data_IF_413889607393
#
_entry.id   IF_413889607393
#
_cell.length_a   1.000
_cell.length_b   1.000
_cell.length_c   1.000
_cell.angle_alpha   90.00
_cell.angle_beta   90.00
_cell.angle_gamma   90.00
#
_symmetry.space_group_name_H-M   'P 1'
#
loop_
_entity.id
_entity.type
_entity.pdbx_description
1 polymer ?
#
# COMPACT_ATOMS: atom_id res chain seq x y z
N UNK A 1 -16.36 -23.71 0.61
CA UNK A 1 -15.06 -24.55 0.03
C UNK A 1 -14.97 -24.26 -1.98
N UNK A 2 -15.91 -24.56 -2.47
CA UNK A 2 -15.53 -24.68 -3.79
C UNK A 2 -14.97 -22.63 -4.03
N UNK A 3 -15.40 -21.83 -3.73
CA UNK A 3 -15.30 -20.77 -4.02
C UNK A 3 -13.37 -20.40 -3.53
N UNK A 4 -13.39 -20.72 -2.25
CA UNK A 4 -11.65 -19.92 -2.03
C UNK A 4 -10.88 -20.80 -2.78
N UNK A 5 -11.35 -22.29 -3.20
CA UNK A 5 -10.26 -22.80 -4.41
C UNK A 5 -10.18 -22.06 -5.72
N UNK A 6 -11.49 -21.78 -6.07
CA UNK A 6 -11.56 -20.82 -7.49
C UNK A 6 -10.65 -19.75 -7.45
N UNK A 7 -10.51 -18.89 -6.68
CA UNK A 7 -9.92 -18.11 -6.16
C UNK A 7 -8.34 -18.01 -6.38
N UNK A 8 -8.38 -19.35 -6.06
CA UNK A 8 -6.30 -19.99 -5.44
C UNK A 8 -6.15 -19.17 -4.14
N UNK A 9 -6.60 -19.33 -3.40
CA UNK A 9 -6.59 -18.38 -2.50
C UNK A 9 -5.50 -19.10 -1.77
N UNK A 10 -3.94 -19.32 -1.08
CA UNK A 10 -3.23 -20.08 -0.12
C UNK A 10 -3.85 -19.80 1.43
N UNK A 11 -4.21 -18.58 1.27
CA UNK A 11 -4.79 -18.59 2.85
C UNK A 11 -6.07 -17.95 2.99
N UNK A 12 -6.52 -18.50 4.35
CA UNK A 12 -7.71 -17.65 4.81
C UNK A 12 -7.63 -16.75 5.92
N UNK A 13 -8.11 -15.76 6.23
CA UNK A 13 -8.29 -15.28 7.83
C UNK A 13 -9.39 -15.23 8.48
N UNK A 14 -9.87 -15.72 9.78
CA UNK A 14 -10.68 -15.76 10.43
C UNK A 14 -10.88 -15.36 11.59
N UNK A 15 -11.92 -14.70 11.91
CA UNK A 15 -11.90 -14.54 13.97
C UNK A 15 -11.01 -15.77 14.67
N UNK A 16 -10.87 -15.69 15.81
CA UNK A 16 -10.66 -16.98 16.79
C UNK A 16 -12.23 -16.87 17.29
N UNK A 17 -12.99 -17.84 16.59
CA UNK A 17 -14.10 -17.94 17.78
C UNK A 17 -13.94 -18.89 18.86
N UNK A 18 -15.23 -18.36 19.83
CA UNK A 18 -14.57 -18.91 21.44
C UNK A 18 -14.22 -20.17 21.27
N UNK A 19 -13.63 -20.89 22.46
CA UNK A 19 -12.85 -22.05 22.35
C UNK A 19 -14.48 -22.96 22.34
N UNK A 20 -14.51 -24.22 21.77
CA UNK A 20 -14.99 -25.47 21.79
C UNK A 20 -15.50 -26.23 20.81
N UNK A 21 -15.17 -26.26 19.42
CA UNK A 21 -15.34 -26.83 18.52
C UNK A 21 -14.18 -26.15 17.25
N UNK A 22 -13.53 -27.31 16.76
CA UNK A 22 -13.02 -26.80 15.43
C UNK A 22 -14.03 -27.16 14.74
N UNK A 23 -14.23 -25.59 14.14
CA UNK A 23 -15.31 -25.33 12.60
C UNK A 23 -14.77 -26.09 11.66
N UNK A 24 -16.18 -26.25 10.89
CA UNK A 24 -16.32 -27.69 10.03
C UNK A 24 -15.57 -27.25 8.64
N UNK A 25 -15.25 -25.83 8.82
CA UNK A 25 -15.05 -25.14 8.08
C UNK A 25 -13.60 -24.86 8.05
N UNK A 26 -12.73 -25.07 9.32
CA UNK A 26 -11.13 -25.05 9.35
C UNK A 26 -10.48 -26.69 8.68
N UNK A 27 -11.17 -27.44 9.09
CA UNK A 27 -11.16 -28.57 9.08
C UNK A 27 -11.60 -28.76 6.58
N UNK A 28 -12.08 -28.09 6.54
CA UNK A 28 -12.56 -28.38 5.21
C UNK A 28 -11.61 -27.42 4.64
N UNK A 29 -10.56 -26.52 4.92
CA UNK A 29 -9.38 -25.39 4.03
C UNK A 29 -8.54 -25.94 4.41
N UNK A 30 -8.24 -27.26 5.53
CA UNK A 30 -7.40 -28.00 5.96
C UNK A 30 -6.90 -28.97 4.80
N UNK A 31 -8.03 -29.63 4.38
CA UNK A 31 -7.78 -30.78 3.22
C UNK A 31 -8.32 -29.98 2.03
N UNK A 32 -8.50 -28.97 1.89
CA UNK A 32 -8.13 -27.87 0.40
C UNK A 32 -6.62 -26.94 0.62
N UNK A 33 -5.96 -28.00 1.46
CA UNK A 33 -4.20 -27.37 1.54
C UNK A 33 -4.44 -25.38 1.45
N UNK A 34 -5.58 -24.95 2.25
CA UNK A 34 -6.11 -23.61 2.45
C UNK A 34 -5.30 -23.25 4.10
N UNK A 35 -4.19 -22.17 4.05
CA UNK A 35 -3.94 -22.45 5.49
C UNK A 35 -5.07 -21.60 6.08
N UNK A 36 -5.58 -21.52 7.22
CA UNK A 36 -6.16 -20.77 8.28
C UNK A 36 -5.18 -20.11 9.16
N UNK A 37 -4.93 -18.68 9.34
CA UNK A 37 -4.51 -17.78 9.93
C UNK A 37 -5.90 -17.20 11.18
N UNK A 38 -5.47 -16.97 12.13
CA UNK A 38 -6.49 -16.47 13.40
C UNK A 38 -6.57 -14.60 13.32
N UNK A 39 -7.58 -14.58 13.08
CA UNK A 39 -7.53 -12.93 13.24
C UNK A 39 -7.92 -12.65 14.68
N UNK A 40 -6.94 -11.90 15.22
CA UNK A 40 -6.81 -11.38 16.80
C UNK A 40 -7.05 -10.23 16.75
N UNK A 41 -7.93 -9.51 17.79
CA UNK A 41 -8.11 -8.21 18.11
C UNK A 41 -6.76 -7.55 18.74
N UNK A 42 -6.14 -8.14 19.83
CA UNK A 42 -4.77 -8.23 20.30
C UNK A 42 -3.96 -9.49 20.62
N UNK A 43 -2.88 -9.17 19.91
CA UNK A 43 -2.01 -10.70 20.20
C UNK A 43 -1.24 -10.56 21.55
N UNK A 44 -1.44 -11.91 22.36
CA UNK A 44 -0.76 -12.05 23.65
C UNK A 44 -0.15 -13.48 23.39
N UNK A 45 0.46 -13.91 24.65
CA UNK A 45 1.01 -15.14 24.56
C UNK A 45 0.17 -16.27 24.67
N UNK A 46 -1.04 -16.18 25.40
CA UNK A 46 -2.08 -16.88 25.65
C UNK A 46 -3.19 -16.99 24.45
N UNK A 47 -3.24 -16.10 23.53
CA UNK A 47 -4.21 -16.07 22.51
C UNK A 47 -3.46 -16.60 21.49
N UNK A 48 -2.11 -16.24 21.33
CA UNK A 48 -1.60 -17.05 20.17
C UNK A 48 -1.29 -18.70 20.61
N UNK A 49 -1.41 -18.98 21.94
CA UNK A 49 -1.22 -20.67 22.01
C UNK A 49 -2.94 -20.89 21.67
N UNK A 50 -3.81 -20.17 22.44
CA UNK A 50 -5.23 -20.98 22.21
C UNK A 50 -5.25 -21.44 20.90
N UNK A 51 -5.46 -19.73 19.61
CA UNK A 51 -5.47 -20.04 18.14
C UNK A 51 -4.64 -21.49 17.60
N UNK A 52 -3.23 -21.39 18.31
CA UNK A 52 -2.31 -22.78 17.69
C UNK A 52 -3.15 -24.09 18.55
N UNK A 53 -3.76 -24.15 19.44
CA UNK A 53 -4.16 -25.25 19.99
C UNK A 53 -5.77 -25.34 19.23
N UNK A 54 -6.44 -24.43 18.77
CA UNK A 54 -7.27 -24.54 17.61
C UNK A 54 -7.03 -24.87 16.31
N UNK A 55 -5.78 -25.35 16.04
CA UNK A 55 -5.61 -26.33 14.78
C UNK A 55 -5.15 -24.67 14.06
N UNK A 56 -4.80 -23.53 14.03
CA UNK A 56 -4.83 -22.28 13.34
C UNK A 56 -3.20 -22.59 12.51
N UNK A 57 -3.04 -22.15 11.13
CA UNK A 57 -1.46 -22.49 10.74
C UNK A 57 -0.65 -20.93 11.28
N UNK A 58 -1.46 -19.93 11.38
CA UNK A 58 -0.76 -18.72 12.19
C UNK A 58 -1.67 -17.74 12.73
N UNK A 59 -1.30 -16.75 12.65
CA UNK A 59 -2.09 -15.29 13.43
C UNK A 59 -1.82 -14.63 12.60
N UNK A 60 -2.97 -13.53 12.90
CA UNK A 60 -3.12 -11.69 12.62
C UNK A 60 -3.96 -10.90 13.61
N UNK A 61 -2.87 -10.05 13.82
CA UNK A 61 -3.28 -8.90 15.01
C UNK A 61 -2.82 -7.55 14.53
N UNK A 62 -3.67 -6.48 15.57
CA UNK A 62 -3.13 -5.10 15.28
C UNK A 62 -1.86 -4.89 16.46
N UNK A 63 -0.69 -4.32 15.71
CA UNK A 63 0.45 -4.08 17.08
C UNK A 63 -0.09 -2.73 17.86
N UNK A 64 0.15 -3.25 18.86
CA UNK A 64 -0.15 -2.32 20.32
C UNK A 64 1.31 -2.19 21.12
N UNK A 65 1.40 -1.49 21.40
CA UNK A 65 2.36 -0.82 22.25
C UNK A 65 3.76 -0.38 22.08
N UNK A 66 4.92 -1.58 21.83
CA UNK A 66 5.90 -0.74 21.23
C UNK A 66 6.56 -1.47 19.95
N UNK A 67 7.37 -1.22 19.19
CA UNK A 67 7.75 -1.77 18.24
C UNK A 67 9.19 -3.17 18.65
N UNK A 68 9.96 -3.38 19.72
CA UNK A 68 10.49 -4.44 20.48
C UNK A 68 9.62 -5.11 21.28
N UNK A 69 7.96 -5.42 21.44
CA UNK A 69 7.64 -6.35 21.91
C UNK A 69 7.28 -6.86 20.95
N UNK A 70 6.63 -6.59 19.87
CA UNK A 70 5.59 -7.22 18.90
C UNK A 70 6.81 -7.81 18.52
N UNK A 71 8.18 -7.28 17.85
CA UNK A 71 9.53 -7.90 17.34
C UNK A 71 9.69 -9.48 18.34
N UNK A 72 9.65 -9.06 19.61
CA UNK A 72 9.74 -10.27 20.66
C UNK A 72 8.83 -11.27 20.54
N UNK A 73 7.33 -10.78 20.71
CA UNK A 73 6.42 -12.00 20.66
C UNK A 73 6.76 -12.42 19.20
N UNK A 74 6.66 -11.68 17.98
CA UNK A 74 7.32 -12.73 17.02
C UNK A 74 8.34 -13.86 16.81
N UNK A 75 9.31 -12.98 17.66
CA UNK A 75 10.27 -14.58 17.79
C UNK A 75 10.28 -15.15 18.40
N UNK A 76 9.68 -15.28 19.60
CA UNK A 76 9.09 -16.27 20.10
C UNK A 76 7.67 -17.32 19.99
N UNK A 77 7.47 -16.75 18.97
CA UNK A 77 6.05 -17.81 17.93
C UNK A 77 7.17 -18.52 16.46
N UNK A 78 8.39 -18.56 16.77
CA UNK A 78 9.18 -19.00 15.18
C UNK A 78 8.73 -20.38 14.90
N UNK A 79 8.55 -20.04 13.34
CA UNK A 79 7.83 -21.59 12.73
C UNK A 79 6.00 -21.46 12.70
N UNK A 80 5.59 -20.39 12.85
CA UNK A 80 4.58 -19.94 13.15
C UNK A 80 4.01 -18.47 12.05
N UNK A 81 3.48 -18.32 10.96
CA UNK A 81 2.78 -17.89 10.54
C UNK A 81 1.81 -16.41 10.69
N UNK A 82 3.03 -15.28 11.11
CA UNK A 82 2.85 -14.24 11.79
C UNK A 82 2.33 -12.70 10.71
N UNK A 83 1.32 -12.45 10.82
CA UNK A 83 0.59 -11.11 10.46
C UNK A 83 0.63 -9.74 11.51
N UNK A 84 1.05 -8.68 11.04
CA UNK A 84 1.02 -7.43 11.94
C UNK A 84 -0.03 -6.37 11.45
N UNK A 85 -0.63 -6.27 12.03
CA UNK A 85 -1.30 -4.86 11.21
C UNK A 85 -0.55 -3.62 11.62
N UNK A 86 -0.46 -3.03 10.73
CA UNK A 86 0.32 -1.28 11.57
C UNK A 86 -0.33 -0.51 10.76
N UNK A 87 -0.24 0.52 11.57
CA UNK A 87 -1.04 2.27 10.64
C UNK A 87 0.38 2.56 10.13
N UNK A 88 -0.25 4.06 9.56
CA UNK A 88 0.64 4.56 8.76
C UNK A 88 2.26 4.81 9.24
N UNK A 89 1.53 5.39 10.81
CA UNK A 89 2.73 5.88 12.09
C UNK A 89 3.46 4.90 12.38
N UNK A 90 3.11 3.52 12.06
CA UNK A 90 4.35 2.38 12.83
C UNK A 90 4.56 2.03 11.37
N UNK A 91 4.69 2.47 9.93
CA UNK A 91 5.30 1.67 8.95
C UNK A 91 6.41 1.22 9.13
N UNK A 92 7.41 2.17 9.40
CA UNK A 92 9.08 1.98 10.13
C UNK A 92 9.27 0.60 10.83
N UNK A 93 7.93 0.13 11.27
CA UNK A 93 8.51 -0.72 12.53
C UNK A 93 9.10 -2.05 12.07
N UNK A 94 10.29 -2.82 12.58
CA UNK A 94 10.74 -4.03 12.01
C UNK A 94 9.65 -5.00 12.99
N UNK A 95 9.34 -5.78 12.02
CA UNK A 95 8.39 -6.85 12.85
C UNK A 95 8.85 -8.55 12.98
N UNK A 96 9.82 -8.59 11.73
CA UNK A 96 10.04 -9.54 11.73
C UNK A 96 10.59 -10.97 12.55
N UNK A 97 9.93 -12.02 12.71
CA UNK A 97 9.62 -12.64 11.30
C UNK A 97 8.52 -12.80 10.96
N UNK A 98 7.57 -11.88 11.65
CA UNK A 98 5.95 -11.54 10.90
C UNK A 98 6.38 -10.81 9.91
N UNK A 99 5.00 -10.69 9.30
CA UNK A 99 4.98 -9.99 8.05
C UNK A 99 4.15 -8.77 8.37
N UNK A 100 4.52 -7.42 8.29
CA UNK A 100 3.70 -6.19 7.90
C UNK A 100 2.61 -6.33 6.92
N UNK A 101 1.52 -5.55 7.30
CA UNK A 101 0.07 -5.43 6.85
C UNK A 101 0.29 -4.02 7.10
N UNK A 102 0.15 -3.36 6.03
CA UNK A 102 -0.19 -1.35 5.65
C UNK A 102 -1.86 -1.69 5.92
N UNK A 103 -2.41 -0.87 6.95
CA UNK A 103 -3.96 -0.90 7.23
C UNK A 103 -3.85 0.95 6.94
N UNK A 104 -3.71 1.07 5.15
CA UNK A 104 -3.81 2.57 5.19
C UNK A 104 -4.18 2.56 3.69
N UNK A 105 -5.03 4.12 3.36
CA UNK A 105 -5.48 3.85 1.70
C UNK A 105 -7.12 4.06 2.24
N UNK A 106 -7.54 4.24 0.59
CA UNK A 106 -8.73 4.27 0.46
C UNK A 106 -9.44 2.95 -0.14
N UNK A 107 -11.25 2.87 0.04
CA UNK A 107 -11.87 1.63 -0.39
C UNK A 107 -11.83 2.00 -1.99
N UNK A 108 -10.82 0.86 -3.24
CA UNK A 108 -10.89 1.75 -4.51
C UNK A 108 -12.11 2.39 -5.31
N UNK A 109 -11.96 3.23 -5.69
CA UNK A 109 -13.31 3.57 -6.86
C UNK A 109 -13.17 4.55 -7.07
N UNK A 110 -14.52 5.08 -7.87
CA UNK A 110 -14.67 6.79 -8.27
C UNK A 110 -15.53 6.89 -7.11
N UNK A 111 -15.06 8.38 -6.67
CA UNK A 111 -15.98 9.70 -6.05
C UNK A 111 -16.80 10.06 -6.64
N UNK A 112 -17.85 10.21 -6.59
CA UNK A 112 -19.40 11.18 -7.09
C UNK A 112 -18.26 12.81 -6.75
N UNK A 113 -17.80 13.64 -7.81
CA UNK A 113 -17.84 15.02 -7.48
C UNK A 113 -19.01 15.36 -7.28
N UNK A 114 -18.62 16.31 -5.79
CA UNK A 114 -19.30 17.17 -5.22
C UNK A 114 -20.24 18.20 -6.78
N UNK A 115 -21.33 18.37 -6.99
CA UNK A 115 -22.05 19.11 -8.35
C UNK A 115 -21.44 20.24 -8.09
N UNK A 116 -21.36 21.23 -6.64
CA UNK A 116 -21.37 22.38 -6.26
C UNK A 116 -19.58 23.21 -6.03
N UNK A 117 -18.37 22.07 -6.07
CA UNK A 117 -17.29 22.36 -6.18
C UNK A 117 -16.80 22.24 -7.74
N UNK A 118 -17.16 23.35 -8.37
CA UNK A 118 -16.39 23.95 -9.38
C UNK A 118 -15.09 24.12 -9.55
N UNK A 119 -13.99 23.05 -9.93
CA UNK A 119 -12.67 23.29 -9.88
C UNK A 119 -11.91 23.18 -11.45
N UNK A 120 -10.67 23.89 -11.36
CA UNK A 120 -10.14 24.10 -13.05
C UNK A 120 -9.67 21.98 -13.63
N UNK A 121 -9.87 21.47 -12.48
CA UNK A 121 -9.35 19.98 -12.91
C UNK A 121 -10.80 18.98 -12.51
N UNK A 122 -11.99 19.11 -13.50
CA UNK A 122 -13.09 18.18 -13.85
C UNK A 122 -12.83 16.93 -14.26
N UNK A 123 -11.75 16.29 -13.64
CA UNK A 123 -11.24 14.63 -13.34
C UNK A 123 -12.29 13.99 -13.08
N UNK A 124 -12.78 13.02 -12.97
CA UNK A 124 -13.31 11.97 -11.49
C UNK A 124 -12.11 12.14 -10.73
N UNK A 125 -12.43 11.95 -9.41
CA UNK A 125 -11.92 11.71 -8.30
C UNK A 125 -11.83 10.45 -8.07
N UNK A 126 -10.36 9.28 -8.62
CA UNK A 126 -10.44 8.44 -8.51
C UNK A 126 -9.46 8.23 -6.93
N UNK A 127 -10.29 6.62 -6.24
CA UNK A 127 -9.93 6.82 -5.16
C UNK A 127 -8.56 5.35 -5.33
N UNK A 128 -7.42 5.75 -4.96
CA UNK A 128 -6.18 4.56 -5.56
C UNK A 128 -5.28 4.65 -4.54
N UNK A 129 -4.89 3.46 -4.18
CA UNK A 129 -3.45 2.83 -3.53
C UNK A 129 -2.26 2.32 -3.77
N UNK A 130 -2.42 2.21 -5.39
CA UNK A 130 -1.03 1.87 -6.11
C UNK A 130 0.31 3.14 -5.18
N UNK A 131 0.15 4.15 -4.96
CA UNK A 131 1.26 5.10 -4.49
C UNK A 131 1.67 4.35 -3.09
N UNK A 132 1.09 3.60 -2.19
CA UNK A 132 0.87 3.06 -0.89
C UNK A 132 2.20 2.03 -1.20
N UNK A 133 1.96 0.79 -2.52
CA UNK A 133 2.90 0.23 -2.30
C UNK A 133 4.14 0.51 -3.43
N UNK A 134 3.93 1.47 -4.05
CA UNK A 134 5.27 2.15 -4.60
C UNK A 134 6.16 2.76 -3.15
N UNK A 135 6.01 2.98 -2.24
CA UNK A 135 5.82 3.75 -1.46
C UNK A 135 6.91 2.49 0.05
N UNK A 136 5.72 1.32 -0.23
CA UNK A 136 6.92 0.50 0.56
C UNK A 136 7.56 -0.23 0.09
N UNK A 137 7.81 -0.11 -1.33
CA UNK A 137 8.54 -1.43 -2.19
C UNK A 137 9.73 -0.17 -1.90
N UNK A 138 9.94 0.88 -2.16
CA UNK A 138 10.98 2.31 -2.51
C UNK A 138 11.53 2.23 -1.13
N UNK A 139 10.83 1.80 0.14
CA UNK A 139 11.39 2.33 1.49
C UNK A 139 11.78 0.77 2.18
N UNK A 140 10.81 -0.06 2.04
CA UNK A 140 10.95 -1.09 2.49
C UNK A 140 11.62 -2.47 1.96
N UNK A 141 12.43 -2.57 0.85
CA UNK A 141 12.62 -2.94 -0.12
C UNK A 141 12.53 -4.50 0.29
N UNK A 142 12.78 -4.54 1.46
CA UNK A 142 13.28 -6.14 2.23
C UNK A 142 11.89 -7.00 2.53
N UNK A 143 11.01 -6.19 2.54
CA UNK A 143 9.63 -6.84 2.92
C UNK A 143 8.33 -7.02 2.09
N UNK A 144 7.70 -7.62 1.63
CA UNK A 144 6.42 -7.87 0.97
C UNK A 144 5.71 -6.59 1.19
N UNK A 145 5.19 -5.75 0.26
CA UNK A 145 4.46 -4.42 -0.28
C UNK A 145 2.70 -5.13 0.23
N UNK A 146 2.55 -5.26 1.07
CA UNK A 146 1.44 -5.66 1.73
C UNK A 146 0.38 -4.84 2.26
N UNK A 147 -0.66 -4.93 1.38
CA UNK A 147 -1.79 -3.71 2.18
C UNK A 147 -3.09 -4.66 2.80
N UNK A 148 -3.92 -4.01 3.53
CA UNK A 148 -4.60 -4.74 3.97
C UNK A 148 -6.12 -3.27 4.55
N UNK A 149 -6.46 -2.59 4.04
CA UNK A 149 -7.13 -1.98 4.10
C UNK A 149 -8.79 -2.01 3.96
N UNK A 150 -9.94 -2.10 4.42
CA UNK A 150 -11.15 -2.51 4.73
C UNK A 150 -12.16 -1.79 3.91
N UNK A 151 -13.24 -2.26 3.86
CA UNK A 151 -14.80 -1.64 3.14
C UNK A 151 -15.44 -0.41 4.09
N UNK A 152 -14.31 0.05 4.98
CA UNK A 152 -15.11 0.79 6.56
C UNK A 152 -14.32 2.32 6.79
N UNK A 153 -15.17 2.98 7.62
CA UNK A 153 -14.69 4.59 7.86
C UNK A 153 -13.27 4.64 7.84
N UNK A 154 -12.07 4.00 7.97
CA UNK A 154 -10.85 4.08 7.75
C UNK A 154 -10.72 4.19 6.40
N UNK A 155 -11.26 3.56 5.77
CA UNK A 155 -10.77 3.92 4.03
C UNK A 155 -12.48 4.25 3.33
N UNK A 156 -12.44 5.42 4.03
CA UNK A 156 -13.56 6.11 3.12
C UNK A 156 -15.12 5.91 3.11
N UNK A 157 -15.40 4.83 3.76
CA UNK A 157 -16.50 4.46 3.36
C UNK A 157 -17.43 4.69 4.47
N UNK A 158 -18.50 5.43 4.17
CA UNK A 158 -19.83 5.54 5.09
C UNK A 158 -20.31 4.15 6.07
N UNK A 159 -20.48 4.09 6.96
CA UNK A 159 -21.07 2.82 7.89
C UNK A 159 -22.27 2.40 7.12
N UNK A 160 -23.18 2.64 5.96
CA UNK A 160 -24.22 2.36 5.44
C UNK A 160 -24.24 2.61 3.80
N UNK A 161 -23.03 2.88 3.28
CA UNK A 161 -22.34 3.04 2.29
C UNK A 161 -22.28 1.29 1.19
N UNK A 162 -22.94 0.83 0.92
CA UNK A 162 -22.81 -0.57 -0.07
C UNK A 162 -21.88 -0.02 -1.50
N UNK A 163 -20.73 -0.96 -0.89
CA UNK A 163 -19.59 -0.93 -2.39
C UNK A 163 -20.34 -1.75 -3.23
N UNK A 164 -19.87 -1.49 -4.28
CA UNK A 164 -19.89 -2.44 -5.61
C UNK A 164 -19.28 -3.59 -5.38
N UNK A 165 -19.67 -4.96 -6.11
CA UNK A 165 -19.19 -6.32 -5.85
C UNK A 165 -17.82 -6.14 -6.82
N UNK A 166 -17.92 -5.40 -8.12
CA UNK A 166 -16.02 -5.31 -8.89
C UNK A 166 -15.40 -4.61 -7.88
N UNK A 167 -15.35 -3.45 -6.99
CA UNK A 167 -14.71 -2.52 -5.97
C UNK A 167 -13.85 -4.07 -5.37
N UNK A 168 -14.16 -5.11 -5.04
CA UNK A 168 -12.95 -5.81 -4.87
C UNK A 168 -12.25 -6.37 -5.49
N UNK A 169 -12.22 -6.55 -6.71
CA UNK A 169 -11.46 -6.82 -8.11
C UNK A 169 -10.38 -5.93 -8.30
N UNK A 170 -11.05 -4.40 -8.44
CA UNK A 170 -10.35 -3.40 -8.40
C UNK A 170 -9.37 -3.50 -7.13
N UNK A 171 -9.50 -3.30 -6.30
CA UNK A 171 -8.50 -3.34 -4.94
C UNK A 171 -6.85 -4.44 -5.23
N UNK A 172 -7.85 -5.71 -5.71
CA UNK A 172 -6.56 -6.73 -6.10
C UNK A 172 -5.88 -6.29 -6.97
N UNK A 173 -6.11 -5.88 -8.32
CA UNK A 173 -5.72 -5.49 -9.67
C UNK A 173 -4.92 -4.06 -9.37
N UNK A 174 -5.10 -3.32 -8.70
CA UNK A 174 -4.44 -2.05 -7.92
C UNK A 174 -3.22 -2.42 -7.67
N UNK A 175 -3.21 -3.17 -6.27
CA UNK A 175 -2.04 -3.48 -5.75
C UNK A 175 -1.39 -4.48 -6.46
N UNK A 176 -1.85 -5.81 -7.21
CA UNK A 176 -0.79 -6.09 -7.96
C UNK A 176 0.17 -5.18 -8.96
N UNK A 177 -0.67 -4.69 -9.91
CA UNK A 177 -0.51 -3.43 -10.80
C UNK A 177 0.90 -2.71 -10.09
N UNK A 178 1.10 -2.47 -9.05
CA UNK A 178 2.09 -1.62 -9.02
C UNK A 178 3.14 -2.54 -8.24
N UNK A 179 3.21 -4.17 -8.17
CA UNK A 179 4.06 -5.12 -7.53
C UNK A 179 3.77 -5.41 -6.25
N UNK A 180 2.55 -4.58 -5.87
CA UNK A 180 2.38 -5.36 -4.38
C UNK A 180 1.49 -6.63 -3.90
N UNK A 181 1.09 -6.97 -2.46
CA UNK A 181 -0.56 -7.60 -2.73
C UNK A 181 -1.37 -6.93 -1.67
N UNK A 182 -2.28 -7.82 -1.97
CA UNK A 182 -3.63 -7.40 -0.81
C UNK A 182 -4.21 -8.36 -0.23
N UNK A 183 -4.95 -8.04 1.00
CA UNK A 183 -5.71 -8.60 1.72
C UNK A 183 -6.75 -8.62 1.71
N UNK A 184 -7.55 -9.55 0.40
CA UNK A 184 -8.84 -9.46 -0.05
C UNK A 184 -9.86 -9.49 1.24
N UNK A 185 -10.57 -8.26 1.47
CA UNK A 185 -11.40 -8.33 2.39
C UNK A 185 -12.84 -7.82 1.47
N UNK A 186 -13.55 -9.28 1.77
CA UNK A 186 -15.07 -9.24 0.83
C UNK A 186 -15.94 -8.65 1.81
N UNK A 187 -16.90 -7.23 1.19
CA UNK A 187 -18.02 -6.62 1.80
C UNK A 187 -18.83 -7.95 2.66
N UNK A 188 -19.23 -7.73 3.32
CA UNK A 188 -20.22 -8.47 4.06
C UNK A 188 -21.80 -8.83 3.08
N UNK A 189 -22.40 -7.79 2.55
CA UNK A 189 -23.37 -7.90 1.84
C UNK A 189 -22.97 -8.84 0.41
N UNK A 190 -21.51 -8.54 0.42
CA UNK A 190 -20.88 -9.54 -1.01
C UNK A 190 -20.76 -10.92 -0.94
N UNK A 191 -20.74 -11.32 0.40
CA UNK A 191 -20.10 -12.30 1.34
C UNK A 191 -22.42 -13.03 1.13
N UNK A 192 -22.89 -12.60 1.51
CA UNK A 192 -24.14 -12.94 1.64
C UNK A 192 -24.83 -13.21 -0.08
N UNK A 193 -24.53 -12.34 -0.69
CA UNK A 193 -25.19 -12.74 -1.74
C UNK A 193 -24.70 -13.80 -2.53
N UNK A 194 -23.27 -13.92 -2.46
CA UNK A 194 -22.70 -15.21 -2.96
C UNK A 194 -22.96 -16.31 -2.34
N UNK A 195 -23.55 -16.55 -0.88
CA UNK A 195 -24.21 -17.71 -0.44
C UNK A 195 -25.76 -18.16 -0.72
N UNK A 196 -25.83 -16.65 -1.48
CA UNK A 196 -27.45 -16.74 -1.97
C UNK A 196 -27.62 -17.46 -3.31
N UNK A 197 -26.50 -17.71 -3.83
CA UNK A 197 -26.17 -17.47 -5.12
C UNK A 197 -27.25 -16.28 -5.91
N UNK A 198 -27.26 -15.13 -5.93
CA UNK A 198 -27.33 -14.14 -6.73
C UNK A 198 -26.67 -14.17 -7.44
N UNK A 199 -27.23 -13.56 -8.99
CA UNK A 199 -25.89 -13.33 -10.29
C UNK A 199 -25.32 -12.63 -10.56
N UNK A 200 -26.10 -11.30 -10.00
CA UNK A 200 -24.74 -10.07 -10.21
C UNK A 200 -23.51 -10.57 -9.18
N UNK A 201 -23.32 -11.13 -8.02
CA UNK A 201 -22.54 -11.40 -7.43
C UNK A 201 -21.72 -12.45 -7.81
N UNK A 202 -22.21 -13.54 -8.47
CA UNK A 202 -21.34 -14.60 -8.80
C UNK A 202 -20.72 -14.29 -10.24
N UNK A 203 -21.64 -13.11 -11.00
CA UNK A 203 -20.32 -12.35 -12.04
C UNK A 203 -19.81 -11.46 -11.75
N UNK A 204 -19.55 -11.37 -10.48
CA UNK A 204 -18.35 -10.18 -10.48
C UNK A 204 -17.35 -11.23 -9.75
N UNK A 205 -17.78 -11.98 -9.27
CA UNK A 205 -16.68 -13.43 -8.30
C UNK A 205 -16.01 -14.15 -9.48
N UNK A 206 -16.89 -14.55 -10.67
CA UNK A 206 -16.53 -14.97 -11.76
C UNK A 206 -15.02 -14.04 -12.28
N UNK A 207 -15.17 -12.70 -12.75
CA UNK A 207 -14.68 -11.34 -12.61
C UNK A 207 -13.07 -11.72 -11.86
N UNK A 208 -13.21 -11.52 -10.61
CA UNK A 208 -11.93 -11.71 -9.83
C UNK A 208 -11.54 -12.50 -9.54
N UNK A 209 -11.94 -13.88 -10.11
CA UNK A 209 -11.55 -15.05 -9.97
C UNK A 209 -10.56 -15.29 -11.35
N UNK A 210 -11.02 -14.50 -12.38
CA UNK A 210 -10.38 -14.48 -13.85
C UNK A 210 -9.28 -13.72 -13.48
N UNK A 211 -9.51 -12.93 -13.07
CA UNK A 211 -8.00 -11.55 -12.79
C UNK A 211 -7.10 -11.87 -11.39
N UNK A 212 -7.38 -12.70 -10.86
CA UNK A 212 -6.48 -13.31 -9.70
C UNK A 212 -6.01 -14.19 -10.54
N UNK A 213 -5.88 -14.92 -11.52
CA UNK A 213 -5.42 -16.00 -12.17
C UNK A 213 -4.59 -15.26 -12.68
N UNK A 214 -4.92 -14.40 -13.62
CA UNK A 214 -3.83 -13.49 -14.73
C UNK A 214 -2.83 -12.97 -13.81
N UNK A 215 -2.83 -12.29 -12.85
CA UNK A 215 -2.24 -11.55 -11.82
C UNK A 215 -1.09 -12.94 -10.82
N UNK A 216 -1.74 -13.45 -10.81
CA UNK A 216 -1.14 -15.02 -10.00
C UNK A 216 0.15 -15.74 -11.51
N UNK A 217 -0.10 -15.90 -12.80
CA UNK A 217 0.39 -16.17 -13.85
C UNK A 217 1.43 -15.22 -14.23
N UNK A 218 1.48 -14.20 -13.93
CA UNK A 218 2.19 -12.50 -14.41
C UNK A 218 2.72 -12.30 -13.04
N UNK A 219 2.80 -12.57 -11.81
CA UNK A 219 3.41 -12.27 -10.57
C UNK A 219 4.72 -11.67 -10.38
N UNK A 220 5.85 -12.50 -11.16
CA UNK A 220 7.11 -11.61 -11.31
C UNK A 220 7.21 -10.61 -12.01
N UNK A 221 6.03 -10.74 -13.03
CA UNK A 221 6.34 -9.61 -14.10
C UNK A 221 5.70 -8.26 -13.31
N UNK A 222 4.96 -8.39 -12.27
CA UNK A 222 4.59 -7.38 -11.78
C UNK A 222 5.34 -6.72 -10.68
N UNK A 223 6.04 -8.08 -10.36
CA UNK A 223 7.29 -7.87 -8.67
C UNK A 223 8.56 -6.77 -9.53
N UNK A 224 8.31 -6.93 -10.67
CA UNK A 224 9.80 -6.56 -11.03
C UNK A 224 9.96 -4.92 -11.03
N UNK A 225 11.24 -4.16 -10.65
CA UNK A 225 11.27 -2.36 -10.82
C UNK A 225 10.79 -1.84 -11.59
N UNK A 226 9.79 -0.80 -11.61
CA UNK A 226 9.51 -0.37 -12.29
C UNK A 226 10.61 0.37 -13.61
N UNK A 227 9.87 0.67 -14.45
CA UNK A 227 10.79 1.41 -15.85
C UNK A 227 10.57 2.95 -15.12
N UNK A 228 10.25 3.04 -14.04
CA UNK A 228 9.74 5.05 -13.92
C UNK A 228 11.48 5.66 -14.69
N UNK A 229 10.63 6.93 -15.44
CA UNK A 229 12.03 8.20 -15.10
C UNK A 229 11.85 8.68 -14.40
N UNK A 230 10.79 8.88 -13.60
CA UNK A 230 9.93 9.90 -12.22
C UNK A 230 10.69 9.28 -11.63
N UNK A 231 11.42 9.65 -10.17
CA UNK A 231 11.54 9.41 -9.17
C UNK A 231 10.78 9.98 -8.25
N UNK A 232 10.78 9.90 -7.14
CA UNK A 232 9.95 10.79 -5.61
C UNK A 232 11.30 10.32 -4.51
N UNK A 233 11.77 11.31 -4.22
CA UNK A 233 12.44 11.21 -2.91
C UNK A 233 11.32 11.24 -1.44
N UNK A 234 11.45 10.16 -0.72
CA UNK A 234 10.57 9.87 0.16
C UNK A 234 10.91 10.08 2.11
N UNK A 235 10.92 10.45 2.43
CA UNK A 235 11.94 10.45 4.34
C UNK A 235 10.44 9.54 4.90
N UNK A 236 9.24 10.13 4.80
CA UNK A 236 7.58 9.51 5.32
C UNK A 236 6.87 9.43 4.58
N UNK A 237 5.64 8.58 4.61
CA UNK A 237 4.59 8.77 4.04
C UNK A 237 3.68 10.09 4.73
N UNK A 238 3.74 10.73 5.50
CA UNK A 238 2.92 11.79 5.63
C UNK A 238 3.27 12.95 4.39
N UNK A 239 4.44 13.09 4.31
CA UNK A 239 5.29 14.11 3.30
C UNK A 239 5.14 13.60 2.02
N UNK A 240 4.99 12.50 1.81
CA UNK A 240 4.89 12.26 0.11
C UNK A 240 3.75 11.75 -0.67
N UNK A 241 2.82 11.28 0.77
CA UNK A 241 1.70 10.71 -0.06
C UNK A 241 0.66 11.31 -0.93
N UNK A 242 0.55 12.83 -0.39
CA UNK A 242 -0.02 13.56 -1.41
C UNK A 242 0.56 13.91 -3.34
N UNK A 243 1.60 14.42 -3.29
CA UNK A 243 2.45 13.85 -4.29
C UNK A 243 2.14 12.96 -5.09
N UNK A 244 2.82 11.76 -4.50
CA UNK A 244 2.46 10.59 -4.82
C UNK A 244 1.03 10.22 -5.66
N UNK A 245 0.34 10.57 -4.62
CA UNK A 245 -1.27 9.97 -5.05
C UNK A 245 -1.54 11.15 -6.09
N UNK A 246 -0.94 11.95 -6.24
CA UNK A 246 -1.43 13.20 -7.55
C UNK A 246 -0.67 12.61 -8.56
N UNK A 247 0.68 12.21 -8.56
CA UNK A 247 1.38 11.88 -9.94
C UNK A 247 0.62 10.74 -10.46
N UNK A 248 -0.22 9.48 -9.60
CA UNK A 248 -0.44 8.19 -10.04
C UNK A 248 -2.03 8.80 -10.86
N UNK A 249 -2.81 9.80 -9.83
CA UNK A 249 -4.02 10.06 -10.77
C UNK A 249 -3.37 10.54 -12.02
N UNK A 250 -2.31 11.17 -12.48
CA UNK A 250 -1.92 11.86 -13.72
C UNK A 250 -1.24 11.06 -14.43
N UNK A 251 -1.40 9.68 -13.98
CA UNK A 251 -0.56 8.83 -14.75
C UNK A 251 0.83 8.46 -15.13
N UNK A 252 1.67 9.30 -14.25
CA UNK A 252 2.54 9.24 -13.68
C UNK A 252 2.55 7.84 -12.72
N UNK A 253 3.75 6.56 -13.39
CA UNK A 253 4.11 5.76 -12.05
C UNK A 253 5.51 6.33 -11.51
N UNK A 254 5.80 6.57 -10.33
CA UNK A 254 7.35 7.18 -9.73
C UNK A 254 7.72 6.15 -9.55
N UNK A 255 9.40 6.07 -9.68
CA UNK A 255 9.99 4.94 -8.16
C UNK A 255 9.83 6.09 -7.40
N UNK A 256 9.86 5.24 -6.29
CA UNK A 256 9.90 6.26 -4.78
C UNK A 256 11.22 5.42 -4.65
N UNK A 257 12.12 6.63 -4.02
CA UNK A 257 13.79 6.07 -3.57
C UNK A 257 13.69 6.90 -1.65
N UNK A 258 14.81 6.45 -1.15
CA UNK A 258 14.48 7.09 -0.09
C UNK A 258 15.31 8.63 -0.24
N UNK A 259 14.82 9.48 0.77
CA UNK A 259 15.91 10.65 0.40
C UNK A 259 17.21 10.99 0.73
N UNK A 260 17.67 9.83 1.27
CA UNK A 260 19.09 9.14 1.74
C UNK A 260 19.92 8.43 0.86
N UNK A 261 18.91 7.96 -0.44
CA UNK A 261 19.84 7.30 -1.49
C UNK A 261 19.35 7.54 -2.72
N UNK A 262 19.29 9.08 -2.58
CA UNK A 262 18.68 9.54 -4.27
C UNK A 262 19.59 9.02 -5.43
N UNK A 263 19.61 8.00 -6.14
CA UNK A 263 20.23 8.28 -7.26
C UNK A 263 20.96 9.13 -7.84
N UNK A 264 22.11 8.99 -9.24
CA UNK A 264 22.48 9.62 -10.01
C UNK A 264 21.63 10.15 -11.21
N UNK A 265 21.47 10.78 -11.90
CA UNK A 265 20.81 11.06 -12.99
C UNK A 265 20.80 9.74 -14.05
N UNK A 266 20.06 9.02 -14.55
CA UNK A 266 20.45 8.12 -15.59
C UNK A 266 18.79 7.55 -15.95
N UNK A 267 18.36 6.32 -16.18
CA UNK A 267 17.08 5.96 -16.08
C UNK A 267 15.93 7.32 -15.25
N UNK A 268 16.25 7.59 -14.04
CA UNK A 268 15.74 8.88 -13.58
C UNK A 268 16.48 9.80 -14.44
N UNK A 269 15.24 11.03 -14.79
CA UNK A 269 15.61 12.10 -15.19
C UNK A 269 14.78 13.52 -14.71
N UNK A 270 13.76 13.29 -14.05
CA UNK A 270 13.07 13.64 -12.98
C UNK A 270 13.01 13.18 -11.57
N UNK A 271 13.69 13.84 -10.66
CA UNK A 271 13.82 14.20 -9.33
C UNK A 271 12.47 14.90 -8.73
N UNK A 272 11.19 14.40 -7.75
CA UNK A 272 10.30 15.18 -7.89
C UNK A 272 11.30 14.68 -6.20
N UNK A 273 11.13 16.06 -5.23
CA UNK A 273 11.63 15.89 -4.02
C UNK A 273 10.01 16.78 -3.01
N UNK A 274 9.83 16.48 -1.87
CA UNK A 274 9.22 17.06 -1.17
C UNK A 274 9.56 16.85 0.01
N UNK A 275 9.68 18.50 1.01
CA UNK A 275 10.14 18.50 2.47
C UNK A 275 11.12 18.62 2.37
N UNK A 276 11.91 18.81 1.02
CA UNK A 276 13.18 18.30 1.41
C UNK A 276 14.36 19.19 2.55
N UNK A 277 14.00 20.22 2.81
CA UNK A 277 14.78 21.49 3.72
C UNK A 277 14.89 21.26 4.94
N UNK A 278 14.33 20.08 5.87
CA UNK A 278 14.69 19.43 6.87
C UNK A 278 16.22 18.00 6.67
N UNK A 279 15.92 17.64 5.79
CA UNK A 279 17.11 16.81 5.19
C UNK A 279 18.39 17.16 4.00
N UNK A 280 19.19 17.40 5.08
CA UNK A 280 20.52 17.64 4.58
C UNK A 280 21.53 17.07 3.60
N UNK A 281 21.20 15.64 4.23
CA UNK A 281 21.90 14.83 3.15
C UNK A 281 21.34 14.29 1.88
N UNK A 282 19.78 14.63 2.00
CA UNK A 282 18.94 14.50 0.61
C UNK A 282 18.75 15.49 -0.21
N UNK A 283 19.38 17.12 0.64
CA UNK A 283 19.67 18.01 -0.08
C UNK A 283 20.95 17.86 -0.81
N UNK A 284 21.95 18.05 -0.34
CA UNK A 284 22.92 17.27 -1.19
C UNK A 284 23.20 16.64 -2.40
N UNK A 285 22.54 15.11 -2.02
CA UNK A 285 22.25 14.22 -3.10
C UNK A 285 20.68 15.13 -4.38
N UNK A 286 20.36 15.62 -3.99
CA UNK A 286 19.31 16.40 -4.79
C UNK A 286 20.17 17.68 -5.88
N UNK A 287 20.51 18.39 -5.56
CA UNK A 287 21.32 18.95 -5.76
C UNK A 287 22.79 18.14 -6.69
N UNK A 288 23.33 17.03 -6.22
CA UNK A 288 24.14 16.18 -7.41
C UNK A 288 23.72 15.88 -8.50
N UNK A 289 22.27 15.79 -8.46
CA UNK A 289 21.36 15.57 -9.00
C UNK A 289 21.35 16.19 -10.32
N UNK A 290 21.01 17.61 -9.89
CA UNK A 290 20.77 18.39 -10.42
C UNK A 290 21.92 18.93 -11.20
N UNK A 291 23.13 19.14 -10.87
CA UNK A 291 24.37 19.43 -11.56
C UNK A 291 24.70 17.93 -12.60
N UNK A 292 24.51 16.91 -11.96
CA UNK A 292 25.19 15.92 -12.80
C UNK A 292 23.94 15.69 -14.53
N UNK A 293 22.93 16.48 -13.98
CA UNK A 293 21.96 17.37 -15.62
C UNK A 293 20.65 16.73 -15.23
N UNK A 294 19.97 16.08 -14.07
CA UNK A 294 18.96 15.71 -13.72
C UNK A 294 18.09 17.34 -13.84
N UNK A 295 16.52 16.82 -14.09
CA UNK A 295 15.70 17.74 -13.64
C UNK A 295 15.17 17.59 -11.85
N UNK A 296 14.88 18.62 -11.51
CA UNK A 296 14.60 18.50 -9.98
C UNK A 296 13.49 19.50 -9.64
N UNK A 297 11.77 19.00 -8.97
CA UNK A 297 10.89 19.22 -9.32
C UNK A 297 10.63 19.41 -7.78
N UNK A 298 10.95 20.12 -6.89
CA UNK A 298 11.53 20.89 -5.54
C UNK A 298 10.09 20.89 -4.33
N UNK A 299 9.33 20.73 -4.15
CA UNK A 299 8.07 20.76 -3.74
C UNK A 299 8.17 20.89 -2.08
N UNK A 300 7.99 22.59 -1.54
CA UNK A 300 7.90 22.54 -0.17
C UNK A 300 6.93 21.96 0.67
N UNK A 301 7.35 21.67 1.91
CA UNK A 301 6.08 21.25 2.74
C UNK A 301 5.47 22.09 3.20
N UNK A 302 6.07 23.19 3.29
CA UNK A 302 4.92 24.33 3.74
C UNK A 302 5.62 25.70 3.09
N UNK A 303 4.81 26.75 2.66
CA UNK A 303 4.83 28.16 2.58
C UNK A 303 5.94 28.76 2.88
N UNK A 304 6.62 28.48 4.55
CA UNK A 304 7.75 29.05 5.00
C UNK A 304 8.91 28.52 4.74
N UNK A 305 8.86 27.20 4.19
CA UNK A 305 10.09 26.05 3.74
C UNK A 305 11.25 27.12 2.73
N UNK A 306 12.43 27.22 3.15
CA UNK A 306 13.74 28.17 2.40
C UNK A 306 13.46 27.27 1.16
N UNK A 307 14.26 28.24 0.44
CA UNK A 307 14.45 27.31 -0.89
C UNK A 307 15.40 26.55 -0.52
N UNK A 308 16.03 25.37 -0.51
CA UNK A 308 17.64 25.47 -0.40
C UNK A 308 18.45 25.02 -1.05
N UNK A 309 17.92 25.16 -2.72
CA UNK A 309 18.51 25.74 -3.78
C UNK A 309 18.97 26.68 -4.31
N UNK A 310 18.39 28.07 -3.33
CA UNK A 310 18.48 29.48 -3.93
C UNK A 310 19.77 29.67 -3.91
N UNK A 311 20.44 29.41 -2.81
CA UNK A 311 22.24 29.75 -2.86
C UNK A 311 23.05 28.66 -3.37
N UNK A 312 22.60 27.42 -4.64
CA UNK A 312 23.55 26.69 -5.05
C UNK A 312 22.97 26.83 -6.46
N UNK A 313 22.05 27.44 -6.64
CA UNK A 313 21.73 27.48 -7.94
C UNK A 313 21.10 28.96 -8.39
N UNK A 314 21.10 29.10 -10.02
CA UNK A 314 20.74 30.31 -10.51
C UNK A 314 19.53 30.30 -11.08
N UNK A 315 18.86 31.61 -10.80
CA UNK A 315 17.07 31.73 -11.58
C UNK A 315 17.63 31.88 -12.93
N UNK A 316 16.64 31.52 -13.50
CA UNK A 316 16.97 31.87 -15.49
C UNK A 316 15.41 32.17 -15.89
N UNK A 317 14.33 31.90 -15.02
CA UNK A 317 13.03 32.27 -15.44
C UNK A 317 12.24 31.82 -14.83
N UNK A 318 10.81 32.23 -14.79
CA UNK A 318 9.42 32.16 -13.96
C UNK A 318 8.71 31.64 -14.97
N UNK A 319 7.70 30.88 -14.80
CA UNK A 319 6.42 30.51 -15.72
C UNK A 319 5.75 29.81 -14.69
N UNK A 320 4.09 30.50 -14.74
CA UNK A 320 2.98 30.62 -14.13
C UNK A 320 2.53 28.94 -12.89
N UNK A 321 3.34 30.39 -11.79
CA UNK A 321 3.21 30.02 -10.42
C UNK A 321 4.38 28.69 -9.86
N UNK A 322 5.71 29.21 -10.72
CA UNK A 322 7.03 28.27 -10.69
C UNK A 322 7.94 29.23 -10.99
N UNK A 323 8.87 28.73 -10.41
CA UNK A 323 10.65 29.31 -10.68
C UNK A 323 11.68 28.49 -10.82
N UNK A 324 12.76 28.83 -11.83
CA UNK A 324 13.07 27.57 -12.69
C UNK A 324 14.33 28.36 -12.76
N UNK A 325 15.56 27.19 -12.36
CA UNK A 325 16.76 27.60 -11.44
C UNK A 325 17.69 26.25 -12.33
N UNK A 326 18.67 27.00 -12.56
CA UNK A 326 20.08 26.39 -13.28
C UNK A 326 21.04 25.86 -12.43
N UNK A 327 21.31 24.75 -12.43
CA UNK A 327 22.30 23.92 -11.50
C UNK A 327 23.52 23.10 -12.68
N UNK A 328 24.36 23.77 -12.71
CA UNK A 328 25.52 22.08 -13.73
C UNK A 328 24.74 22.27 -15.05
N UNK A 329 24.94 21.20 -15.11
CA UNK A 329 23.95 20.61 -16.59
C UNK A 329 22.56 20.68 -16.36
N UNK A 330 22.03 20.73 -15.15
CA UNK A 330 20.26 20.42 -15.19
C UNK A 330 19.18 21.27 -14.27
N UNK A 331 18.39 21.41 -14.19
CA UNK A 331 17.33 22.25 -13.72
C UNK A 331 17.02 22.16 -12.46
N UNK A 332 16.38 23.02 -11.52
CA UNK A 332 15.45 22.71 -10.60
C UNK A 332 14.33 23.49 -10.24
#
# INVERSE_FOLDING_TARGET
MSLLRQLGAAAVWLPLEAPGEPSPFLDACRRAGIRVIAELGAADTAKLAEARRAGFAGATFKAAGDERQIRKLASEQSGWELFVYLKPEQIHWRVEPARPVLLAGLWPGSRRSDPTLAGASQAVWLDANSYLVAYLRGLFPDRDALLGYRPDEDAGIAKDQRVPYNSVELALAEAAAAGGNFVLTLPEHYRQALLKGETRAQTAWNALVQTARFLNQYAETFRRPSAARVAVAAWSLEDCAEILNLLYRNNVSPAVVGANRIPAPGRFQILVTVGMGSHPDGVDRALEFARAGGKVLAVPASGDEKPWWATAARRTRSEEGRDIYSLGKGII
#
